data_IF_999701569992
#
_entry.id   IF_999701569992
#
_cell.length_a   1.000
_cell.length_b   1.000
_cell.length_c   1.000
_cell.angle_alpha   90.00
_cell.angle_beta   90.00
_cell.angle_gamma   90.00
#
_symmetry.space_group_name_H-M   'P 1'
#
loop_
_entity.id
_entity.type
_entity.pdbx_description
1 polymer ?
#
# COMPACT_ATOMS: atom_id res chain seq x y z
N UNK A 1 -12.37 32.29 14.32
CA UNK A 1 -12.13 30.85 14.85
C UNK A 1 -11.13 30.06 14.25
N UNK A 2 -10.52 29.64 15.33
CA UNK A 2 -9.14 28.80 14.82
C UNK A 2 -9.82 27.61 14.45
N UNK A 3 -9.49 27.15 13.20
CA UNK A 3 -9.80 26.03 12.66
C UNK A 3 -8.33 24.77 12.65
N UNK A 4 -8.15 24.29 13.61
CA UNK A 4 -7.26 23.14 13.91
C UNK A 4 -8.07 22.36 12.87
N UNK A 5 -6.78 21.59 12.14
CA UNK A 5 -7.27 20.81 11.30
C UNK A 5 -7.43 19.09 12.41
N UNK A 6 -8.66 18.44 11.92
CA UNK A 6 -8.57 17.68 12.70
C UNK A 6 -7.41 16.42 12.66
N UNK A 7 -6.80 15.52 13.55
CA UNK A 7 -6.03 14.42 13.56
C UNK A 7 -5.84 13.91 12.68
N UNK A 8 -7.46 13.25 12.78
CA UNK A 8 -7.70 11.91 11.49
C UNK A 8 -7.01 12.53 10.07
N UNK A 9 -7.34 14.09 9.67
CA UNK A 9 -7.21 14.22 8.75
C UNK A 9 -5.59 14.54 8.08
N UNK A 10 -4.81 14.86 9.18
CA UNK A 10 -3.68 14.78 8.71
C UNK A 10 -2.40 13.72 8.94
N UNK A 11 -3.14 12.71 9.61
CA UNK A 11 -3.13 10.96 9.67
C UNK A 11 -2.92 10.61 7.92
N UNK A 12 -4.26 10.91 7.58
CA UNK A 12 -4.61 10.32 6.44
C UNK A 12 -3.88 10.69 5.08
N UNK A 13 -3.70 12.02 5.07
CA UNK A 13 -3.18 12.81 3.88
C UNK A 13 -1.24 11.89 4.41
N UNK A 14 -0.72 11.97 5.62
CA UNK A 14 0.89 11.68 5.63
C UNK A 14 0.88 10.57 5.51
N UNK A 15 -0.29 9.65 5.68
CA UNK A 15 -0.16 8.09 5.43
C UNK A 15 -0.29 7.71 3.82
N UNK A 16 -0.63 8.89 3.40
CA UNK A 16 -1.31 8.27 1.92
C UNK A 16 0.60 9.27 1.24
N UNK A 17 0.84 10.52 1.76
CA UNK A 17 2.59 10.85 1.04
C UNK A 17 3.60 9.90 1.30
N UNK A 18 3.46 9.08 2.47
CA UNK A 18 4.36 7.77 2.48
C UNK A 18 4.34 6.58 1.74
N UNK A 19 2.58 6.21 1.71
CA UNK A 19 2.84 5.49 0.86
C UNK A 19 3.24 5.37 -0.95
N UNK A 20 2.80 6.53 -1.19
CA UNK A 20 3.14 7.32 -2.42
C UNK A 20 4.61 7.07 -2.76
N UNK A 21 5.77 7.65 -1.67
CA UNK A 21 6.39 8.00 -1.77
C UNK A 21 7.72 6.22 -1.37
N UNK A 22 7.47 5.67 -0.61
CA UNK A 22 7.50 4.05 -0.55
C UNK A 22 7.68 3.25 -2.21
N UNK A 23 6.03 2.95 -1.90
CA UNK A 23 6.02 2.39 -3.66
C UNK A 23 6.59 3.19 -4.77
N UNK A 24 6.78 4.40 -4.77
CA UNK A 24 7.14 5.12 -5.98
C UNK A 24 8.49 4.75 -5.95
N UNK A 25 9.48 4.74 -4.71
CA UNK A 25 10.69 4.34 -4.83
C UNK A 25 10.87 3.11 -5.14
N UNK A 26 10.60 2.21 -4.71
CA UNK A 26 10.96 0.59 -4.86
C UNK A 26 10.34 0.40 -6.62
N UNK A 27 9.52 0.82 -7.47
CA UNK A 27 8.76 1.06 -8.18
C UNK A 27 10.17 1.84 -9.40
N UNK A 28 10.72 3.25 -9.24
CA UNK A 28 11.68 3.28 -10.01
C UNK A 28 12.88 3.36 -9.67
N UNK A 29 12.99 2.30 -8.16
CA UNK A 29 14.62 1.80 -8.16
C UNK A 29 14.55 0.22 -8.60
N UNK A 30 13.88 -0.13 -8.42
CA UNK A 30 13.99 -2.14 -8.75
C UNK A 30 13.10 -2.36 -9.61
N UNK A 31 12.04 -2.42 -9.98
CA UNK A 31 11.04 -3.25 -10.52
C UNK A 31 10.96 -2.20 -12.11
N UNK A 32 11.22 -1.42 -12.78
CA UNK A 32 11.46 -1.37 -13.80
C UNK A 32 12.39 -1.13 -14.15
N UNK A 33 13.70 -0.91 -13.84
CA UNK A 33 14.95 -1.42 -14.13
C UNK A 33 15.24 -2.71 -14.58
N UNK A 34 14.60 -3.61 -13.36
CA UNK A 34 15.24 -5.15 -13.35
C UNK A 34 14.02 -5.65 -14.82
N UNK A 35 12.57 -5.18 -14.49
CA UNK A 35 11.37 -5.29 -16.07
C UNK A 35 12.55 -5.09 -17.49
N UNK A 36 13.14 -3.81 -17.22
CA UNK A 36 13.56 -3.22 -18.84
C UNK A 36 14.88 -4.56 -19.17
N UNK A 37 15.56 -4.56 -18.23
CA UNK A 37 17.10 -5.53 -18.41
C UNK A 37 16.16 -6.88 -18.52
N UNK A 38 15.36 -7.31 -18.42
CA UNK A 38 14.68 -8.43 -18.92
C UNK A 38 14.19 -8.41 -20.37
N UNK A 39 13.65 -7.37 -20.44
CA UNK A 39 13.04 -6.89 -21.66
C UNK A 39 14.55 -7.39 -22.90
N UNK A 40 15.03 -6.57 -22.38
CA UNK A 40 16.27 -5.85 -22.98
C UNK A 40 17.08 -7.66 -23.90
N UNK A 41 17.26 -8.55 -22.80
CA UNK A 41 17.96 -9.77 -23.16
C UNK A 41 16.69 -10.70 -23.71
N UNK A 42 15.82 -10.53 -23.29
CA UNK A 42 14.81 -10.95 -24.64
C UNK A 42 14.82 -10.61 -26.26
N UNK A 43 14.66 -9.44 -26.11
CA UNK A 43 14.76 -8.75 -27.83
C UNK A 43 16.13 -9.42 -28.30
N UNK A 44 17.18 -9.21 -27.31
CA UNK A 44 18.80 -9.29 -28.53
C UNK A 44 18.43 -11.27 -28.62
N UNK A 45 17.78 -12.04 -27.61
CA UNK A 45 17.56 -13.40 -27.93
C UNK A 45 16.85 -14.06 -29.18
N UNK A 46 15.65 -13.16 -29.54
CA UNK A 46 14.09 -13.14 -30.69
C UNK A 46 15.26 -12.66 -32.19
N UNK A 47 16.29 -12.05 -31.47
CA UNK A 47 16.83 -10.97 -32.94
C UNK A 47 18.25 -12.06 -33.28
N UNK A 48 18.17 -12.73 -32.54
CA UNK A 48 19.44 -14.10 -33.01
C UNK A 48 18.46 -15.67 -33.11
N UNK A 49 17.25 -15.72 -33.62
CA UNK A 49 16.48 -16.68 -34.18
C UNK A 49 16.41 -17.94 -33.41
N UNK A 50 16.86 -17.19 -31.76
CA UNK A 50 16.73 -18.61 -30.76
C UNK A 50 15.33 -18.80 -30.57
N UNK A 51 14.67 -20.38 -30.55
CA UNK A 51 13.73 -20.72 -30.07
C UNK A 51 13.44 -20.33 -28.21
N UNK A 52 13.40 -19.29 -27.88
CA UNK A 52 13.15 -19.14 -27.10
C UNK A 52 11.68 -19.61 -26.03
N UNK A 53 11.55 -20.35 -25.16
CA UNK A 53 9.93 -20.32 -23.81
C UNK A 53 10.54 -18.94 -23.39
N UNK A 54 9.93 -17.67 -23.63
CA UNK A 54 9.79 -16.98 -22.02
C UNK A 54 9.08 -17.66 -21.01
N UNK A 55 9.80 -17.26 -20.39
CA UNK A 55 9.31 -17.77 -18.85
C UNK A 55 9.00 -16.06 -18.24
N UNK A 56 7.48 -16.35 -17.73
CA UNK A 56 7.10 -15.35 -16.99
C UNK A 56 7.67 -14.67 -16.27
N UNK A 57 7.92 -13.04 -16.14
CA UNK A 57 8.59 -12.16 -15.04
C UNK A 57 7.56 -11.70 -14.48
N UNK A 58 7.75 -11.90 -12.74
CA UNK A 58 7.30 -11.07 -11.72
C UNK A 58 7.14 -9.43 -12.17
N UNK A 59 9.05 -9.07 -12.42
CA UNK A 59 8.82 -7.59 -12.70
C UNK A 59 8.34 -7.23 -13.41
N UNK A 60 8.01 -7.81 -15.01
CA UNK A 60 7.46 -7.39 -16.18
C UNK A 60 5.69 -7.42 -15.73
N UNK A 61 5.63 -8.30 -15.19
CA UNK A 61 3.82 -8.18 -14.52
C UNK A 61 3.13 -6.72 -14.02
N UNK A 62 4.62 -6.55 -12.99
CA UNK A 62 4.69 -5.60 -12.22
C UNK A 62 4.80 -4.01 -12.43
N UNK A 63 5.57 -3.76 -13.89
CA UNK A 63 6.54 -2.50 -14.16
C UNK A 63 5.04 -2.07 -14.24
N UNK A 64 3.85 -1.63 -14.49
CA UNK A 64 2.77 -1.02 -15.21
C UNK A 64 2.49 -0.01 -14.13
N UNK A 65 1.78 1.15 -14.54
CA UNK A 65 1.37 2.48 -13.74
C UNK A 65 0.65 2.04 -13.05
N UNK A 66 -0.33 1.05 -13.62
CA UNK A 66 -2.06 1.03 -12.82
C UNK A 66 -1.57 0.07 -11.47
N UNK A 67 -0.66 -1.15 -11.52
CA UNK A 67 -0.11 -1.99 -10.43
C UNK A 67 0.76 -0.74 -9.24
N UNK A 68 1.10 0.12 -9.49
CA UNK A 68 2.14 1.18 -8.86
C UNK A 68 0.89 1.80 -8.63
N UNK A 69 -0.13 2.49 -9.14
CA UNK A 69 -1.12 3.11 -8.13
C UNK A 69 -1.98 1.96 -7.79
N UNK A 70 -2.34 0.84 -7.84
CA UNK A 70 -3.04 0.04 -6.94
C UNK A 70 -2.19 -0.12 -5.48
N UNK A 71 -1.09 -0.62 -5.73
CA UNK A 71 -0.22 -0.53 -4.25
C UNK A 71 -0.43 0.34 -3.41
N UNK A 72 -0.58 1.40 -3.82
CA UNK A 72 -0.02 3.22 -3.10
C UNK A 72 -1.67 3.30 -2.93
N UNK A 73 -2.86 3.39 -3.20
CA UNK A 73 -4.26 2.77 -3.06
C UNK A 73 -4.36 2.14 -1.77
N UNK A 74 -3.86 0.50 -1.76
CA UNK A 74 -4.18 -0.25 -1.09
C UNK A 74 -3.11 -0.27 0.25
N UNK A 75 -2.07 0.72 -0.05
CA UNK A 75 -1.54 0.60 1.74
C UNK A 75 -1.79 2.00 2.07
N UNK A 76 -2.75 3.04 1.91
CA UNK A 76 -2.98 3.64 1.96
C UNK A 76 -5.23 3.64 2.60
N UNK A 77 -5.48 3.30 1.80
CA UNK A 77 -6.74 2.20 2.50
C UNK A 77 -6.17 1.20 3.81
N UNK A 78 -5.46 0.33 3.93
CA UNK A 78 -5.15 -0.15 5.41
C UNK A 78 -4.80 0.29 6.16
N UNK A 79 -3.66 1.55 6.05
CA UNK A 79 -3.72 2.32 6.91
C UNK A 79 -4.97 3.53 7.72
N UNK A 80 -5.88 3.50 7.04
CA UNK A 80 -6.88 4.68 7.37
C UNK A 80 -7.76 3.43 8.07
N UNK A 81 -8.02 1.89 7.85
CA UNK A 81 -8.80 0.95 8.22
C UNK A 81 -7.90 0.63 9.63
N UNK A 82 -6.95 0.50 9.61
CA UNK A 82 -5.73 -0.14 11.05
C UNK A 82 -6.31 1.10 11.37
N UNK A 83 -6.58 2.60 11.32
CA UNK A 83 -6.94 3.51 12.56
C UNK A 83 -8.06 3.37 12.66
N UNK A 84 -9.00 3.00 12.02
CA UNK A 84 -10.39 3.55 12.41
C UNK A 84 -10.47 1.98 13.39
N UNK A 85 -10.13 0.91 12.99
CA UNK A 85 -10.37 -0.06 13.77
C UNK A 85 -9.78 -0.44 15.14
N UNK A 86 -8.48 0.44 15.27
CA UNK A 86 -7.76 0.91 16.54
C UNK A 86 -8.80 1.77 17.65
N UNK A 87 -9.30 2.49 16.91
CA UNK A 87 -10.40 3.61 17.92
C UNK A 87 -11.43 2.95 17.76
N UNK A 88 -12.07 1.56 16.93
CA UNK A 88 -13.31 0.89 17.46
C UNK A 88 -13.02 -0.02 18.80
N UNK A 89 -11.79 -0.63 18.23
CA UNK A 89 -11.63 -1.61 19.73
C UNK A 89 -11.59 -0.68 20.76
N UNK A 90 -10.48 0.46 21.02
CA UNK A 90 -11.03 1.27 22.05
C UNK A 90 -12.34 1.27 22.36
N UNK A 91 -13.40 1.89 22.23
CA UNK A 91 -14.17 2.03 22.23
C UNK A 91 -15.04 0.60 23.07
N UNK A 92 -15.17 -0.38 22.26
CA UNK A 92 -15.81 -1.45 23.18
C UNK A 92 -15.30 -2.23 23.99
N UNK A 93 -13.55 -1.57 24.54
CA UNK A 93 -13.35 -2.34 25.85
C UNK A 93 -13.61 -1.32 26.64
N UNK A 94 -13.88 0.17 26.28
CA UNK A 94 -15.22 1.21 27.33
C UNK A 94 -16.59 1.07 27.53
N UNK A 95 -16.94 0.52 26.25
CA UNK A 95 -18.14 0.03 26.75
C UNK A 95 -18.42 -1.18 27.68
N UNK A 96 -17.61 -2.41 27.58
CA UNK A 96 -17.34 -3.68 28.72
C UNK A 96 -17.10 -3.10 30.00
N UNK A 97 -16.71 -1.83 30.44
CA UNK A 97 -16.25 -1.34 31.91
C UNK A 97 -18.06 -1.40 32.26
N UNK A 98 -17.94 -2.02 33.31
CA UNK A 98 -19.20 -1.55 34.21
C UNK A 98 -19.38 -0.08 34.68
N UNK A 99 -20.36 0.64 34.28
CA UNK A 99 -20.36 2.06 34.82
C UNK A 99 -21.29 2.53 35.82
N UNK A 100 -22.18 1.51 36.05
CA UNK A 100 -23.21 1.22 37.34
C UNK A 100 -23.04 -0.15 38.10
N UNK A 101 -22.35 -0.27 38.95
CA UNK A 101 -22.29 -1.31 39.85
C UNK A 101 -24.00 -1.36 40.64
N UNK A 102 -24.80 -1.69 40.06
CA UNK A 102 -26.48 -1.94 41.02
C UNK A 102 -26.00 -3.32 41.85
N UNK A 103 -25.56 -2.91 43.06
CA UNK A 103 -25.23 -4.10 43.76
C UNK A 103 -26.79 -4.74 44.14
N UNK A 104 -26.83 -5.98 44.08
CA UNK A 104 -27.59 -7.29 44.17
C UNK A 104 -28.22 -6.76 45.71
N UNK A 105 -30.00 -6.50 45.02
CA UNK A 105 -30.85 -5.90 45.89
C UNK A 105 -31.94 -6.87 46.11
#
# INVERSE_FOLDING_TARGET
MKRTLPFEFVYQVGALLVAILVVHSIFAAYIRPEAEAILEIREERLASGEVFTEERSLYIVLKDYEQESCFILMLWAFSIMGYKFRNALRERGTLQTEFVNVGDG
#
